data_IF_760844567881
#
_entry.id   IF_760844567881
#
_cell.length_a   1.000
_cell.length_b   1.000
_cell.length_c   1.000
_cell.angle_alpha   90.00
_cell.angle_beta   90.00
_cell.angle_gamma   90.00
#
_symmetry.space_group_name_H-M   'P 1'
#
loop_
_entity.id
_entity.type
_entity.pdbx_description
1 polymer ?
#
# COMPACT_ATOMS: atom_id res chain seq x y z
N UNK A 1 -4.50 -15.85 -2.67
CA UNK A 1 -5.01 -16.49 -1.38
C UNK A 1 -4.79 -16.15 -0.88
N UNK A 2 -4.91 -16.37 0.50
CA UNK A 2 -5.58 -16.02 1.98
C UNK A 2 -4.24 -15.24 2.37
N UNK A 3 -2.88 -15.73 2.40
CA UNK A 3 -2.01 -15.15 2.23
C UNK A 3 -1.39 -13.69 2.09
N UNK A 4 -1.46 -14.11 0.73
CA UNK A 4 -1.72 -12.30 -0.08
C UNK A 4 -2.13 -11.62 0.67
N UNK A 5 -3.86 -11.77 0.66
CA UNK A 5 -4.59 -11.23 1.23
C UNK A 5 -4.47 -10.50 2.70
N UNK A 6 -3.96 -11.05 3.19
CA UNK A 6 -3.29 -11.00 4.66
C UNK A 6 -2.10 -10.02 5.12
N UNK A 7 -0.75 -10.30 3.60
CA UNK A 7 0.29 -9.50 3.68
C UNK A 7 -0.52 -8.09 3.19
N UNK A 8 -1.30 -7.70 2.14
CA UNK A 8 -1.80 -6.63 1.59
C UNK A 8 -2.42 -6.01 2.39
N UNK A 9 -3.07 -6.71 4.05
CA UNK A 9 -3.98 -5.80 4.78
C UNK A 9 -2.95 -5.26 5.65
N UNK A 10 -1.96 -6.07 6.12
CA UNK A 10 -0.67 -5.79 7.31
C UNK A 10 0.12 -4.58 6.65
N UNK A 11 0.34 -4.59 5.28
CA UNK A 11 1.30 -3.58 4.81
C UNK A 11 0.47 -2.18 4.50
N UNK A 12 -0.99 -2.10 4.43
CA UNK A 12 -2.08 -0.97 4.73
C UNK A 12 -1.58 -0.24 6.22
N UNK A 13 -1.91 -1.20 7.35
CA UNK A 13 -1.77 -0.79 8.76
C UNK A 13 -0.34 -0.47 8.61
N UNK A 14 0.58 -1.00 8.55
CA UNK A 14 1.91 -0.49 9.07
C UNK A 14 2.51 0.83 8.29
N UNK A 15 1.89 0.98 6.86
CA UNK A 15 2.31 1.97 6.70
C UNK A 15 1.38 3.36 7.21
N UNK A 16 0.09 3.06 7.48
CA UNK A 16 -1.16 4.11 8.02
C UNK A 16 -0.35 4.38 9.88
N UNK A 17 -0.27 3.43 10.42
CA UNK A 17 0.46 3.40 11.73
C UNK A 17 1.95 3.87 11.79
N UNK A 18 2.49 4.07 10.94
CA UNK A 18 4.14 4.40 10.92
C UNK A 18 3.56 6.50 10.57
N UNK A 19 2.94 6.75 9.96
CA UNK A 19 2.58 7.75 9.21
C UNK A 19 3.46 8.29 7.91
N UNK A 20 4.06 6.72 7.41
CA UNK A 20 4.77 7.17 6.49
C UNK A 20 4.10 7.57 5.12
N UNK A 21 2.95 7.01 5.06
CA UNK A 21 1.95 6.61 4.02
C UNK A 21 0.63 6.31 3.84
N UNK A 22 -0.49 6.94 3.54
CA UNK A 22 -1.55 6.33 3.21
C UNK A 22 -1.85 5.22 1.49
N UNK A 23 -2.39 4.27 2.04
CA UNK A 23 -2.65 3.57 0.84
C UNK A 23 -4.13 2.96 1.31
N UNK A 24 -5.49 3.00 0.36
CA UNK A 24 -6.27 1.81 0.60
C UNK A 24 -6.30 0.54 0.66
N UNK A 25 -6.93 -0.12 1.30
CA UNK A 25 -7.45 -1.49 1.22
C UNK A 25 -8.92 -1.43 0.18
N UNK A 26 -8.83 -2.94 -0.46
CA UNK A 26 -10.22 -2.70 -1.32
C UNK A 26 -9.76 -4.46 -1.74
N UNK A 27 -11.42 -4.96 -1.86
CA UNK A 27 -11.88 -6.43 -2.81
C UNK A 27 -11.43 -5.91 -4.30
N UNK A 28 -10.97 -6.78 -4.65
CA UNK A 28 -11.21 -7.01 -6.08
C UNK A 28 -10.55 -8.31 -6.72
N UNK A 29 -11.83 -8.73 -7.39
CA UNK A 29 -12.34 -10.01 -7.35
C UNK A 29 -12.14 -11.37 -6.16
N UNK A 30 -12.61 -10.70 -5.42
CA UNK A 30 -12.71 -12.08 -4.18
C UNK A 30 -10.90 -11.63 -3.64
N UNK A 31 -10.12 -10.81 -4.23
CA UNK A 31 -8.88 -10.52 -3.57
C UNK A 31 -8.58 -9.47 -2.75
N UNK A 32 -7.91 -9.37 -1.85
CA UNK A 32 -7.71 -8.37 -0.85
C UNK A 32 -6.53 -7.89 -1.37
N UNK A 33 -6.58 -6.21 -2.27
CA UNK A 33 -5.79 -5.74 -2.45
C UNK A 33 -5.22 -4.15 -2.40
N UNK A 34 -3.93 -3.85 -2.30
CA UNK A 34 -3.82 -2.26 -2.01
C UNK A 34 -4.50 -1.27 -3.29
N UNK A 35 -4.71 -0.45 -2.65
CA UNK A 35 -5.17 0.91 -3.74
C UNK A 35 -4.86 2.12 -3.54
N UNK A 36 -4.27 2.76 -4.40
CA UNK A 36 -3.78 3.91 -4.55
C UNK A 36 -4.66 5.00 -5.39
N UNK A 37 -5.48 6.30 -4.66
CA UNK A 37 -6.18 7.05 -5.20
C UNK A 37 -5.57 8.77 -5.22
N UNK A 38 -5.20 9.23 -6.81
CA UNK A 38 -4.52 10.12 -6.93
C UNK A 38 -5.37 11.25 -7.15
N UNK A 39 -5.53 12.04 -5.98
CA UNK A 39 -6.52 13.70 -6.15
C UNK A 39 -5.70 14.36 -5.91
N UNK A 40 -4.29 14.61 -5.41
CA UNK A 40 -3.66 15.47 -5.06
C UNK A 40 -3.33 16.29 -6.72
N UNK A 41 -3.44 17.21 -7.29
CA UNK A 41 -2.65 17.89 -8.76
C UNK A 41 -1.37 18.37 -8.53
N UNK A 42 -0.76 18.27 -7.43
CA UNK A 42 0.78 18.52 -7.33
C UNK A 42 1.58 17.27 -6.61
N UNK A 43 1.08 16.34 -7.15
CA UNK A 43 1.39 14.97 -6.71
C UNK A 43 2.74 14.94 -8.35
N UNK A 44 3.80 14.60 -8.14
CA UNK A 44 5.28 14.43 -8.93
C UNK A 44 5.23 12.55 -9.51
N UNK A 45 5.68 12.49 -10.14
CA UNK A 45 5.79 10.89 -10.36
C UNK A 45 7.09 10.39 -9.64
N UNK A 46 7.66 11.23 -8.55
CA UNK A 46 8.57 10.93 -7.80
C UNK A 46 8.20 10.49 -6.33
N UNK A 47 6.84 11.17 -6.39
CA UNK A 47 6.27 11.04 -4.80
C UNK A 47 5.86 9.64 -5.38
N UNK A 48 5.13 9.21 -6.33
CA UNK A 48 4.24 7.66 -6.32
C UNK A 48 5.21 6.80 -6.60
N UNK A 49 6.83 7.11 -7.11
CA UNK A 49 7.93 6.04 -6.84
C UNK A 49 8.39 5.51 -5.33
N UNK A 50 8.53 7.02 -4.75
CA UNK A 50 8.80 6.79 -3.45
C UNK A 50 7.77 6.29 -2.24
N UNK A 51 6.20 6.75 -2.85
CA UNK A 51 5.16 5.49 -2.17
C UNK A 51 5.46 4.20 -2.65
N UNK A 52 5.37 3.76 -3.67
CA UNK A 52 5.91 2.38 -4.25
C UNK A 52 6.75 1.65 -3.14
N UNK A 53 8.12 2.90 -3.21
CA UNK A 53 9.32 2.03 -2.67
C UNK A 53 8.70 1.29 -1.23
N UNK A 54 8.29 2.33 -0.58
CA UNK A 54 7.44 2.41 0.58
C UNK A 54 6.63 1.00 0.85
N UNK A 55 5.86 0.45 0.19
CA UNK A 55 5.02 -0.30 -0.12
C UNK A 55 5.96 -1.64 -0.70
N UNK A 56 7.12 -1.43 -1.24
CA UNK A 56 7.54 -2.96 -1.21
C UNK A 56 8.70 -3.22 -0.18
N UNK A 57 9.49 -1.99 0.44
CA UNK A 57 10.06 -2.07 1.78
C UNK A 57 9.39 -2.66 2.73
N UNK A 58 8.61 -2.27 3.18
CA UNK A 58 7.55 -2.89 4.17
C UNK A 58 7.09 -3.57 4.01
N UNK A 59 6.46 -4.87 2.71
CA UNK A 59 6.89 -5.81 2.28
C UNK A 59 6.77 -7.08 2.85
N UNK A 60 8.72 -6.52 2.53
CA UNK A 60 9.97 -7.57 2.88
C UNK A 60 10.37 -7.50 4.53
N UNK A 61 9.30 -6.46 5.25
CA UNK A 61 9.86 -6.39 6.63
C UNK A 61 8.67 -7.46 7.14
N UNK A 62 7.76 -7.71 6.38
CA UNK A 62 6.50 -8.37 7.07
C UNK A 62 6.28 -10.26 6.78
N UNK A 63 7.16 -10.39 6.04
CA UNK A 63 7.63 -11.82 5.46
C UNK A 63 8.54 -12.32 5.93
#
# INVERSE_FOLDING_TARGET
SADIALLNQRIGDALLESGRANVGVTEFDGVTCLKMTLLNPTVTLEDIKVLLTLVETTAQQLV
#
